data_IF_676935798668
#
_entry.id   IF_676935798668
#
_cell.length_a   1.000
_cell.length_b   1.000
_cell.length_c   1.000
_cell.angle_alpha   90.00
_cell.angle_beta   90.00
_cell.angle_gamma   90.00
#
_symmetry.space_group_name_H-M   'P 1'
#
loop_
_entity.id
_entity.type
_entity.pdbx_description
1 polymer ?
#
# COMPACT_ATOMS: atom_id res chain seq x y z
N UNK A 1 6.49 -11.12 1.85
CA UNK A 1 6.93 -9.95 1.27
C UNK A 1 5.21 -9.44 0.60
N UNK A 2 5.20 -8.31 0.92
CA UNK A 2 4.17 -7.26 0.11
C UNK A 2 3.50 -7.84 -1.41
N UNK A 3 2.34 -8.12 -1.75
CA UNK A 3 2.04 -8.14 -2.99
C UNK A 3 2.28 -6.36 -3.56
N UNK A 4 2.80 -6.43 -4.95
CA UNK A 4 3.08 -5.03 -5.30
C UNK A 4 2.29 -5.48 -6.83
N UNK A 5 1.04 -4.09 -6.52
CA UNK A 5 -0.12 -3.90 -7.89
C UNK A 5 0.35 -3.40 -8.81
N UNK A 6 1.12 -1.98 -8.21
CA UNK A 6 1.93 -0.83 -9.14
C UNK A 6 2.74 -0.29 -8.34
N UNK A 7 4.10 0.26 -9.27
CA UNK A 7 5.23 1.20 -8.86
C UNK A 7 5.44 2.49 -10.04
N UNK A 8 5.60 3.00 -8.95
CA UNK A 8 6.44 4.52 -9.81
C UNK A 8 8.04 4.30 -10.11
N UNK A 9 8.37 5.23 -11.06
CA UNK A 9 9.71 5.64 -11.01
C UNK A 9 10.17 6.75 -9.80
N UNK A 10 9.52 7.39 -9.40
CA UNK A 10 9.92 8.16 -8.29
C UNK A 10 9.71 8.54 -7.17
N UNK A 11 11.06 8.70 -6.57
CA UNK A 11 10.96 8.50 -5.13
C UNK A 11 9.82 9.49 -4.45
N UNK A 12 9.43 8.36 -2.86
CA UNK A 12 8.41 9.71 -2.37
C UNK A 12 9.40 10.23 -1.02
N UNK A 13 8.92 11.16 -0.92
CA UNK A 13 9.68 11.86 -0.21
C UNK A 13 8.44 12.38 1.18
N UNK A 14 9.18 12.17 2.95
CA UNK A 14 8.55 12.72 3.97
C UNK A 14 7.59 14.16 3.84
N UNK A 15 6.42 14.01 3.47
CA UNK A 15 5.79 15.35 3.84
C UNK A 15 5.60 16.12 4.68
N UNK A 16 5.52 15.02 5.54
CA UNK A 16 5.55 15.71 7.20
C UNK A 16 6.65 16.18 8.09
N UNK A 17 7.66 15.78 7.01
CA UNK A 17 9.07 16.36 7.70
C UNK A 17 9.25 17.61 7.48
N UNK A 18 9.87 18.56 7.99
CA UNK A 18 10.23 19.74 7.36
C UNK A 18 11.67 19.84 6.51
N UNK A 19 12.52 18.32 6.36
CA UNK A 19 13.39 17.89 6.14
C UNK A 19 13.40 17.53 4.69
N UNK A 20 11.65 16.91 4.34
CA UNK A 20 11.53 16.11 3.10
C UNK A 20 12.36 14.87 3.06
N UNK A 21 12.58 14.69 3.63
CA UNK A 21 13.69 13.26 3.27
C UNK A 21 13.27 12.55 2.71
N UNK A 22 13.79 11.56 1.73
CA UNK A 22 13.67 10.60 0.93
C UNK A 22 12.90 9.42 1.62
N UNK A 23 12.06 8.95 0.92
CA UNK A 23 11.60 7.20 2.14
C UNK A 23 11.88 6.28 0.89
N UNK A 24 11.58 6.35 -0.23
CA UNK A 24 11.95 5.35 -0.88
C UNK A 24 11.20 5.33 -2.36
N UNK A 25 10.95 4.40 -3.19
CA UNK A 25 10.08 4.44 -4.18
C UNK A 25 8.94 4.20 -3.66
N UNK A 26 7.91 4.86 -4.81
CA UNK A 26 6.13 5.06 -4.50
C UNK A 26 6.05 3.15 -4.88
N UNK A 27 5.31 2.76 -4.54
CA UNK A 27 4.66 1.06 -4.90
C UNK A 27 3.26 1.39 -4.53
N UNK A 28 2.18 0.77 -4.91
CA UNK A 28 0.98 0.46 -4.33
C UNK A 28 1.31 -1.15 -3.85
N UNK A 29 0.40 -1.48 -2.61
CA UNK A 29 0.33 -2.61 -2.35
C UNK A 29 -0.81 -3.18 -1.82
N UNK A 30 -1.37 -4.52 -2.05
CA UNK A 30 -2.42 -4.69 -1.86
C UNK A 30 -1.93 -6.45 -1.11
N UNK A 31 -3.48 -6.81 -0.29
CA UNK A 31 -3.59 -8.30 -0.14
C UNK A 31 -4.10 -8.95 -0.32
N UNK A 32 -5.05 -8.21 -1.62
CA UNK A 32 -6.53 -8.68 -2.35
C UNK A 32 -7.48 -8.27 -2.08
N UNK A 33 -7.83 -7.14 -0.73
CA UNK A 33 -8.66 -7.08 -0.34
C UNK A 33 -8.42 -5.31 -0.09
N UNK A 34 -7.30 -4.89 0.76
CA UNK A 34 -7.05 -3.29 0.63
C UNK A 34 -5.81 -2.75 0.27
N UNK A 35 -5.72 -1.58 0.17
CA UNK A 35 -4.62 -1.24 -0.99
C UNK A 35 -4.08 -0.43 0.30
N UNK A 36 -2.58 0.20 0.08
CA UNK A 36 -1.62 0.62 0.90
C UNK A 36 -0.63 0.92 0.25
N UNK A 37 0.03 1.98 0.23
CA UNK A 37 1.56 2.59 -0.42
C UNK A 37 3.18 2.52 0.69
N UNK A 38 3.48 1.93 -0.34
CA UNK A 38 4.64 1.85 0.59
C UNK A 38 5.36 2.36 1.50
N UNK A 39 5.32 3.77 1.37
CA UNK A 39 5.09 4.88 2.75
C UNK A 39 4.57 4.96 3.48
N UNK A 40 3.44 4.39 3.86
CA UNK A 40 2.46 4.64 4.97
C UNK A 40 3.14 3.91 6.58
N UNK A 41 4.04 2.72 5.99
CA UNK A 41 4.55 2.22 7.35
C UNK A 41 5.46 3.35 7.97
N UNK A 42 6.06 4.14 7.00
CA UNK A 42 6.87 5.57 7.63
C UNK A 42 5.77 6.18 8.55
N UNK A 43 5.42 6.98 7.94
CA UNK A 43 4.26 7.75 8.54
C UNK A 43 3.91 7.05 9.69
N UNK A 44 3.45 5.57 9.78
CA UNK A 44 2.87 5.25 10.99
C UNK A 44 3.77 5.23 11.97
N UNK A 45 5.41 4.43 11.64
CA UNK A 45 6.29 4.69 12.52
C UNK A 45 6.77 5.89 13.42
N UNK A 46 7.12 7.00 12.49
CA UNK A 46 7.38 7.84 12.55
C UNK A 46 6.75 9.27 12.95
N UNK A 47 5.35 9.53 12.74
CA UNK A 47 4.26 10.21 12.95
C UNK A 47 3.62 10.16 13.63
N UNK A 48 3.40 8.40 13.89
CA UNK A 48 1.78 8.04 14.68
C UNK A 48 0.59 8.14 13.64
N UNK A 49 0.56 8.21 12.38
CA UNK A 49 -0.41 8.25 12.15
C UNK A 49 -1.80 7.43 11.83
N UNK A 50 -2.58 7.86 12.79
CA UNK A 50 -3.56 7.09 13.15
C UNK A 50 -4.27 5.94 11.94
N UNK A 51 -4.41 5.02 11.79
CA UNK A 51 -5.41 4.33 10.87
C UNK A 51 -6.58 3.87 11.01
N UNK A 52 -7.44 3.59 10.24
CA UNK A 52 -8.85 3.19 10.08
C UNK A 52 -8.82 1.63 11.18
N UNK A 53 -9.76 1.36 11.97
CA UNK A 53 -9.60 0.47 12.69
C UNK A 53 -10.20 -0.94 12.27
N UNK A 54 -11.57 -1.08 10.76
CA UNK A 54 -10.98 -1.73 10.34
C UNK A 54 -9.88 -2.16 8.98
N UNK A 55 -8.72 -1.48 8.74
CA UNK A 55 -7.85 -1.99 8.44
C UNK A 55 -6.91 -2.25 9.68
N UNK A 56 -6.83 -2.00 10.55
CA UNK A 56 -5.92 -2.52 11.65
C UNK A 56 -7.14 -4.11 12.16
N UNK A 57 -8.14 -4.16 12.24
CA UNK A 57 -8.92 -5.50 12.50
C UNK A 57 -8.38 -6.34 11.41
N UNK A 58 -8.60 -5.71 10.46
CA UNK A 58 -8.17 -6.60 9.28
C UNK A 58 -6.47 -7.60 8.93
N UNK A 59 -5.64 -6.49 9.28
CA UNK A 59 -4.68 -6.81 9.23
C UNK A 59 -4.07 -7.33 10.27
N UNK A 60 -4.67 -7.70 11.73
CA UNK A 60 -4.66 -8.53 12.64
C UNK A 60 -5.15 -9.72 12.57
N UNK A 61 -6.42 -9.44 11.94
CA UNK A 61 -7.05 -10.72 11.72
C UNK A 61 -5.88 -12.31 10.96
N UNK A 62 -5.03 -11.62 9.84
CA UNK A 62 -4.18 -11.72 9.33
C UNK A 62 -3.10 -12.02 9.98
N UNK A 63 -2.50 -12.00 11.45
CA UNK A 63 -1.27 -12.27 11.93
C UNK A 63 -0.32 -10.96 11.49
N UNK A 64 -0.96 -10.17 10.59
CA UNK A 64 -0.02 -8.82 10.21
C UNK A 64 0.91 -9.85 9.06
N UNK A 65 0.88 -10.50 8.73
CA UNK A 65 1.13 -11.92 7.11
C UNK A 65 0.34 -11.51 6.40
N UNK A 66 0.66 -10.39 5.31
CA UNK A 66 -0.86 -10.17 4.08
C UNK A 66 -0.20 -11.48 3.51
N UNK A 67 -0.56 -11.85 2.76
CA UNK A 67 -1.01 -13.53 1.61
C UNK A 67 0.27 -12.80 0.98
N UNK A 68 0.91 -13.80 -0.25
CA UNK A 68 1.23 -13.53 -1.87
C UNK A 68 0.12 -13.68 -2.85
N UNK A 69 -0.20 -12.67 -3.87
CA UNK A 69 -0.91 -13.14 -4.60
C UNK A 69 -0.48 -13.44 -5.85
N UNK A 70 -0.97 -14.44 -6.71
CA UNK A 70 -0.74 -14.67 -8.15
C UNK A 70 -1.09 -13.52 -8.51
N UNK A 71 0.63 -14.24 -9.82
CA UNK A 71 -0.07 -12.88 -10.96
C UNK A 71 -1.16 -12.70 -11.56
N UNK A 72 -2.08 -14.36 -11.83
CA UNK A 72 -3.35 -14.20 -12.26
C UNK A 72 -4.50 -13.19 -11.18
N UNK A 73 -4.14 -13.24 -9.89
CA UNK A 73 -4.94 -12.45 -8.75
C UNK A 73 -4.55 -11.26 -9.06
N UNK A 74 -3.44 -10.86 -9.21
CA UNK A 74 -2.97 -8.99 -9.86
C UNK A 74 -3.48 -8.68 -10.78
N UNK A 75 -3.50 -9.67 -11.89
CA UNK A 75 -4.24 -9.03 -12.94
C UNK A 75 -5.21 -8.43 -12.79
N UNK A 76 -6.09 -9.96 -12.24
CA UNK A 76 -8.19 -9.62 -12.44
C UNK A 76 -8.07 -8.54 -11.03
N UNK A 77 -7.05 -7.82 -10.21
CA UNK A 77 -7.39 -6.60 -9.55
C UNK A 77 -6.97 -5.34 -10.04
N UNK A 78 -5.87 -5.51 -10.82
CA UNK A 78 -5.85 -4.23 -12.02
C UNK A 78 -6.61 -3.93 -12.69
N UNK A 79 -6.90 -5.45 -13.75
CA UNK A 79 -8.54 -4.89 -14.77
C UNK A 79 -9.69 -4.50 -13.70
N UNK A 80 -10.14 -4.85 -12.77
CA UNK A 80 -10.95 -4.45 -11.69
C UNK A 80 -10.75 -2.39 -11.16
N UNK A 81 -9.76 -2.50 -10.85
CA UNK A 81 -9.16 -1.02 -10.22
C UNK A 81 -9.45 0.08 -11.83
N UNK A 82 -8.59 -0.74 -12.42
CA UNK A 82 -8.24 0.51 -13.79
C UNK A 82 -9.06 0.42 -15.02
N UNK A 83 -10.48 -0.46 -15.32
CA UNK A 83 -11.16 -0.76 -16.31
C UNK A 83 -11.95 0.35 -15.68
N UNK A 84 -12.42 0.83 -14.54
CA UNK A 84 -13.70 1.41 -14.24
C UNK A 84 -13.34 2.93 -14.20
N UNK A 85 -12.60 3.35 -15.13
CA UNK A 85 -12.43 4.68 -15.87
C UNK A 85 -12.65 5.11 -17.26
N UNK A 86 -14.13 4.32 -17.30
CA UNK A 86 -14.98 4.61 -18.76
C UNK A 86 -16.54 4.21 -18.76
N UNK A 87 -16.80 4.88 -17.32
CA UNK A 87 -18.49 4.94 -17.17
C UNK A 87 -19.01 6.58 -16.97
#
# INVERSE_FOLDING_TARGET
MDSVLAATGSGVHDILSPGHELIGGLSLLTDGQWFWYSDLAHYVERHHVTLDERFIQHARSRNWAPPQLTRAELVGIEEAVFDNEGA
#
